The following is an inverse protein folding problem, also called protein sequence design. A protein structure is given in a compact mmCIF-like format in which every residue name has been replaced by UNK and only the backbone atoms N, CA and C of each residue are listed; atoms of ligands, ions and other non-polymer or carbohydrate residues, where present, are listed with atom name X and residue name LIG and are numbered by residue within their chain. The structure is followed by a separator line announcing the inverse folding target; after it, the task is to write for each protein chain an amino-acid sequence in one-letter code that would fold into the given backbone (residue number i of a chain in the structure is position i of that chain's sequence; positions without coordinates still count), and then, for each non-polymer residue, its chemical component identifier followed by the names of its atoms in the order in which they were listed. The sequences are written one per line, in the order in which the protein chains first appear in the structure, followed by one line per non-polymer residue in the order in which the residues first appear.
data_IF_870823847552
#
_entry.id   IF_870823847552
#
_cell.length_a   1.000
_cell.length_b   1.000
_cell.length_c   1.000
_cell.angle_alpha   90.00
_cell.angle_beta   90.00
_cell.angle_gamma   90.00
#
_symmetry.space_group_name_H-M   'P 1'
#
loop_
_entity.id
_entity.type
_entity.pdbx_description
1 polymer ?
#
# COMPACT_ATOMS: atom_id res chain seq x y z
N UNK A 1 -14.92 40.74 -46.11
CA UNK A 1 -13.49 40.09 -46.72
C UNK A 1 -13.35 39.09 -46.35
N UNK A 2 -13.09 37.80 -47.48
CA UNK A 2 -12.28 36.45 -46.89
C UNK A 2 -10.73 36.75 -46.83
N UNK A 3 -10.43 37.01 -45.37
CA UNK A 3 -8.90 36.70 -44.96
C UNK A 3 -8.50 34.93 -44.86
N UNK A 4 -8.77 34.53 -45.56
CA UNK A 4 -7.39 34.13 -46.52
C UNK A 4 -6.88 32.80 -45.57
N UNK A 5 -7.43 31.51 -46.90
CA UNK A 5 -6.82 30.19 -46.21
C UNK A 5 -5.50 30.82 -46.32
N UNK A 6 -4.48 29.91 -45.17
CA UNK A 6 -3.08 29.46 -45.38
C UNK A 6 -2.47 29.56 -46.87
N UNK A 7 -3.40 28.69 -47.47
CA UNK A 7 -3.04 28.14 -48.82
C UNK A 7 -2.82 29.33 -49.94
N UNK A 8 -3.87 30.31 -49.76
CA UNK A 8 -3.88 31.66 -50.34
C UNK A 8 -3.45 32.90 -49.85
N UNK A 9 -1.96 32.80 -49.54
CA UNK A 9 -1.08 33.40 -48.96
C UNK A 9 -0.48 34.54 -50.62
N UNK A 10 -0.43 35.95 -50.58
CA UNK A 10 -0.04 36.16 -51.99
C UNK A 10 1.41 35.81 -52.08
N UNK A 11 1.75 36.33 -53.42
CA UNK A 11 2.92 35.57 -53.83
C UNK A 11 3.91 36.63 -53.51
N UNK A 12 3.18 38.27 -54.08
CA UNK A 12 3.86 39.36 -53.86
C UNK A 12 4.14 39.81 -52.62
N UNK A 13 5.20 39.83 -51.97
CA UNK A 13 6.00 40.08 -50.90
C UNK A 13 6.91 39.07 -50.12
N UNK A 14 7.18 39.01 -48.98
CA UNK A 14 7.68 37.66 -48.16
C UNK A 14 6.56 36.38 -47.55
N UNK A 15 6.03 36.23 -48.61
CA UNK A 15 5.13 35.32 -47.46
C UNK A 15 5.49 34.71 -46.24
N UNK A 16 6.66 34.49 -45.50
CA UNK A 16 6.64 34.31 -44.10
C UNK A 16 5.76 35.24 -43.29
N UNK A 17 6.87 36.37 -43.59
CA UNK A 17 6.44 37.36 -42.66
C UNK A 17 4.69 37.73 -42.55
N UNK A 18 3.76 37.74 -43.95
CA UNK A 18 2.40 38.08 -44.27
C UNK A 18 2.56 36.75 -43.43
N UNK A 19 2.48 35.57 -43.04
CA UNK A 19 1.96 34.65 -42.33
C UNK A 19 1.80 35.05 -40.55
N UNK A 20 2.80 35.38 -40.33
CA UNK A 20 3.06 35.48 -39.00
C UNK A 20 2.29 36.95 -38.73
N UNK A 21 2.12 37.59 -39.57
CA UNK A 21 1.63 39.32 -39.51
C UNK A 21 0.17 38.25 -39.46
N UNK A 22 -0.33 37.45 -40.28
CA UNK A 22 -1.63 37.34 -40.12
C UNK A 22 -2.06 36.47 -38.75
N UNK A 23 -1.38 35.32 -38.55
CA UNK A 23 -1.53 34.50 -37.42
C UNK A 23 -1.68 35.27 -36.20
N UNK A 24 -0.79 36.97 -36.10
CA UNK A 24 -0.90 37.40 -34.69
C UNK A 24 -2.65 38.47 -35.00
N UNK A 25 -2.67 38.74 -36.22
CA UNK A 25 -4.10 39.13 -36.23
C UNK A 25 -5.08 38.36 -35.56
N UNK A 26 -5.17 37.12 -35.84
CA UNK A 26 -5.93 36.11 -35.89
C UNK A 26 -5.89 35.81 -34.33
N UNK A 27 -4.70 36.16 -33.76
CA UNK A 27 -4.67 35.62 -32.36
C UNK A 27 -5.27 36.92 -31.43
N UNK A 28 -5.32 38.01 -31.81
CA UNK A 28 -5.72 39.61 -31.15
C UNK A 28 -7.28 39.49 -31.46
N UNK A 29 -7.40 38.82 -32.19
CA UNK A 29 -9.21 38.57 -32.18
C UNK A 29 -10.03 37.64 -32.08
N UNK A 30 -8.84 36.65 -31.30
CA UNK A 30 -9.21 34.96 -30.47
C UNK A 30 -9.59 34.39 -31.30
N UNK A 31 -9.44 34.12 -33.05
CA UNK A 31 -9.93 33.42 -33.59
C UNK A 31 -8.10 32.69 -33.63
N UNK A 32 -8.09 31.38 -32.12
CA UNK A 32 -6.85 31.01 -31.92
C UNK A 32 -6.61 29.43 -32.74
N UNK A 33 -7.98 28.82 -32.84
CA UNK A 33 -7.60 27.11 -33.08
C UNK A 33 -8.85 27.28 -34.45
N UNK A 34 -10.13 28.08 -34.12
CA UNK A 34 -10.94 28.22 -34.56
C UNK A 34 -11.52 29.47 -35.53
N UNK A 35 -12.42 29.20 -36.61
CA UNK A 35 -12.67 28.24 -37.78
C UNK A 35 -11.45 27.66 -38.19
N UNK A 36 -11.17 26.71 -38.73
CA UNK A 36 -10.21 25.60 -39.57
C UNK A 36 -9.94 26.45 -40.57
N UNK A 37 -8.93 26.95 -41.39
CA UNK A 37 -7.94 27.75 -42.83
C UNK A 37 -8.29 29.17 -42.25
N UNK A 38 -8.92 29.28 -40.91
CA UNK A 38 -8.61 30.93 -41.06
C UNK A 38 -8.83 31.47 -39.00
N UNK A 39 -7.92 30.54 -38.54
CA UNK A 39 -7.20 31.08 -37.10
C UNK A 39 -5.09 31.06 -37.08
N UNK A 40 -4.82 31.55 -35.99
CA UNK A 40 -3.68 31.74 -35.26
C UNK A 40 -2.77 30.72 -35.06
N UNK A 41 -3.22 29.57 -35.16
CA UNK A 41 -2.45 28.24 -35.17
C UNK A 41 -1.92 27.98 -36.44
N UNK A 42 -2.74 27.52 -37.47
CA UNK A 42 -2.86 27.26 -38.99
C UNK A 42 -1.66 28.59 -39.74
N UNK A 43 -1.71 29.57 -39.23
CA UNK A 43 -0.71 30.46 -40.16
C UNK A 43 0.56 30.45 -39.42
N UNK A 44 0.58 30.07 -38.11
CA UNK A 44 2.09 29.85 -37.51
C UNK A 44 2.69 28.18 -37.73
N UNK A 45 1.94 27.52 -38.13
CA UNK A 45 1.92 25.93 -38.43
C UNK A 45 2.56 26.08 -40.03
N UNK A 46 1.96 26.73 -40.93
CA UNK A 46 2.01 27.13 -42.14
C UNK A 46 3.41 27.48 -42.49
N UNK A 47 3.79 28.95 -41.48
CA UNK A 47 5.45 29.21 -41.17
C UNK A 47 6.44 28.21 -41.03
N UNK A 48 6.10 27.47 -40.04
CA UNK A 48 7.08 26.57 -39.47
C UNK A 48 7.49 25.23 -40.31
N UNK A 49 6.03 24.90 -41.39
CA UNK A 49 6.56 24.33 -42.44
C UNK A 49 7.57 24.18 -43.85
N UNK A 50 7.75 25.57 -43.40
CA UNK A 50 8.76 25.97 -44.67
C UNK A 50 10.06 27.00 -43.94
N UNK A 51 9.90 27.27 -42.59
CA UNK A 51 10.82 27.33 -42.07
C UNK A 51 10.69 27.01 -40.56
N UNK A 52 11.74 25.96 -40.47
CA UNK A 52 11.05 25.11 -38.82
C UNK A 52 12.29 25.90 -37.82
N UNK A 53 12.89 26.73 -38.41
CA UNK A 53 13.70 27.42 -37.17
C UNK A 53 13.35 29.05 -37.16
N UNK A 54 12.31 29.44 -37.48
CA UNK A 54 11.63 30.66 -37.49
C UNK A 54 11.04 30.84 -35.62
N UNK A 55 11.93 31.97 -35.02
CA UNK A 55 11.55 32.13 -33.46
C UNK A 55 10.30 32.58 -33.50
N UNK A 56 9.64 33.48 -34.61
CA UNK A 56 8.13 33.90 -34.57
C UNK A 56 7.33 33.18 -34.40
N UNK A 57 7.34 32.45 -35.62
CA UNK A 57 5.98 31.59 -35.63
C UNK A 57 6.42 30.19 -34.60
N UNK A 58 7.25 29.51 -33.80
CA UNK A 58 6.88 29.28 -32.45
C UNK A 58 6.83 29.69 -31.50
N UNK A 59 7.07 31.05 -31.12
CA UNK A 59 6.47 32.17 -29.93
C UNK A 59 4.96 32.40 -30.37
N UNK A 60 4.87 32.14 -31.74
CA UNK A 60 2.77 32.55 -31.92
C UNK A 60 2.21 30.90 -31.55
N UNK A 61 2.69 30.06 -31.83
CA UNK A 61 2.33 29.12 -31.36
C UNK A 61 1.97 29.24 -29.49
N UNK A 62 3.11 29.78 -28.87
CA UNK A 62 3.35 29.73 -27.47
C UNK A 62 2.62 30.17 -27.54
N UNK A 63 2.07 31.72 -27.86
CA UNK A 63 1.31 32.98 -27.52
C UNK A 63 0.03 32.31 -27.41
N UNK A 64 -0.88 31.62 -28.46
CA UNK A 64 -1.66 30.73 -28.57
C UNK A 64 -2.22 29.94 -27.43
N UNK A 65 -1.27 29.19 -27.09
CA UNK A 65 -1.42 28.71 -25.70
C UNK A 65 -1.80 29.34 -24.54
N UNK A 66 -1.16 30.47 -24.71
CA UNK A 66 -1.21 31.25 -23.07
C UNK A 66 -2.28 31.97 -23.90
N UNK A 67 -2.80 32.47 -24.55
CA UNK A 67 -3.72 32.66 -24.94
C UNK A 67 -5.44 31.87 -24.74
N UNK A 68 -5.36 30.50 -24.45
CA UNK A 68 -5.90 29.50 -23.59
C UNK A 68 -6.03 29.64 -22.79
N UNK A 69 -4.98 29.75 -22.21
CA UNK A 69 -4.84 29.79 -20.24
C UNK A 69 -5.24 31.10 -19.91
N UNK A 70 -5.08 32.42 -20.91
CA UNK A 70 -6.17 33.28 -20.05
C UNK A 70 -7.27 33.08 -20.04
N UNK A 71 -8.27 32.65 -21.22
CA UNK A 71 -9.29 32.57 -21.32
C UNK A 71 -9.92 31.19 -19.70
N UNK A 72 -9.01 30.25 -19.75
CA UNK A 72 -9.33 29.70 -18.74
C UNK A 72 -9.14 30.53 -16.99
N UNK A 73 -8.22 30.81 -17.18
CA UNK A 73 -8.22 31.72 -15.89
C UNK A 73 -9.39 33.04 -15.82
N UNK A 74 -9.85 33.58 -16.88
CA UNK A 74 -11.14 34.39 -17.12
C UNK A 74 -12.63 33.29 -16.42
N UNK A 75 -12.41 32.49 -16.99
CA UNK A 75 -13.78 30.94 -16.51
C UNK A 75 -13.30 30.73 -15.08
N UNK A 76 -12.55 30.56 -14.65
CA UNK A 76 -11.94 30.15 -13.19
C UNK A 76 -12.79 29.75 -12.40
N UNK A 77 -13.64 29.57 -11.00
CA UNK A 77 -14.32 28.88 -10.23
C UNK A 77 -15.83 28.93 -11.09
N UNK A 78 -15.61 29.96 -11.68
CA UNK A 78 -17.47 30.24 -11.98
C UNK A 78 -17.83 29.59 -13.04
N UNK A 79 -17.58 28.76 -13.82
CA UNK A 79 -17.63 27.46 -15.45
C UNK A 79 -16.15 26.75 -15.15
N UNK A 80 -15.80 25.87 -14.22
CA UNK A 80 -15.33 24.78 -14.33
C UNK A 80 -14.78 24.01 -15.67
N UNK A 81 -15.77 24.13 -16.02
CA UNK A 81 -16.22 23.05 -17.57
C UNK A 81 -15.10 24.05 -18.90
N UNK A 82 -15.89 25.33 -19.00
CA UNK A 82 -14.65 26.11 -19.65
C UNK A 82 -13.27 26.07 -19.21
N UNK A 83 -13.26 26.29 -18.02
CA UNK A 83 -11.60 26.37 -17.18
C UNK A 83 -11.06 25.08 -17.34
N UNK A 84 -11.44 24.11 -17.84
CA UNK A 84 -10.77 22.75 -18.34
C UNK A 84 -10.74 22.79 -19.54
N UNK A 85 -12.04 23.11 -20.38
CA UNK A 85 -11.50 22.95 -21.57
C UNK A 85 -10.69 24.02 -22.37
N UNK A 86 -10.40 24.73 -22.01
CA UNK A 86 -9.04 26.24 -22.31
C UNK A 86 -8.30 25.80 -21.64
N UNK A 87 -8.14 25.12 -20.86
CA UNK A 87 -6.67 24.25 -20.34
C UNK A 87 -6.44 23.37 -21.74
N UNK A 88 -7.32 22.21 -21.78
CA UNK A 88 -6.74 20.98 -22.44
C UNK A 88 -6.91 21.95 -23.96
N UNK A 89 -7.30 22.89 -24.45
CA UNK A 89 -7.22 23.22 -25.49
C UNK A 89 -5.26 23.99 -25.86
N UNK A 90 -5.29 25.05 -24.68
CA UNK A 90 -3.99 25.20 -24.54
C UNK A 90 -2.69 23.94 -24.49
N UNK A 91 -2.97 22.94 -23.60
CA UNK A 91 -2.12 22.06 -23.96
C UNK A 91 -1.82 21.25 -25.15
N UNK A 92 -3.18 20.97 -25.90
CA UNK A 92 -3.31 20.86 -27.55
C UNK A 92 -2.07 21.66 -28.17
N UNK A 93 -2.27 22.51 -28.08
CA UNK A 93 -1.30 23.76 -28.35
C UNK A 93 -0.30 23.42 -28.28
N UNK A 94 0.35 23.48 -26.86
CA UNK A 94 1.87 24.02 -26.22
C UNK A 94 2.05 22.57 -26.72
N UNK A 95 1.91 21.20 -26.88
CA UNK A 95 2.39 20.11 -26.80
C UNK A 95 3.02 19.78 -28.08
N UNK A 96 2.89 20.40 -29.14
CA UNK A 96 3.50 20.49 -30.53
C UNK A 96 4.64 21.44 -30.90
N UNK A 97 5.62 21.74 -29.78
CA UNK A 97 6.65 22.34 -29.67
C UNK A 97 7.27 22.35 -28.18
N UNK A 98 8.51 21.99 -28.66
CA UNK A 98 9.55 21.54 -27.10
C UNK A 98 9.42 23.59 -26.34
N UNK A 99 9.16 24.47 -27.18
CA UNK A 99 9.24 25.79 -26.69
C UNK A 99 7.53 25.89 -26.21
N UNK A 100 6.89 24.95 -26.05
CA UNK A 100 5.83 24.90 -25.25
C UNK A 100 5.67 24.38 -24.06
N UNK A 101 7.01 23.38 -23.48
CA UNK A 101 7.43 22.69 -22.22
C UNK A 101 6.73 24.10 -20.98
N UNK A 102 7.21 24.93 -20.39
CA UNK A 102 6.78 25.95 -19.54
C UNK A 102 5.02 25.86 -19.76
N UNK A 103 4.63 26.45 -20.50
CA UNK A 103 3.38 26.65 -20.53
C UNK A 103 2.53 25.00 -20.72
N UNK A 104 2.98 23.62 -20.41
CA UNK A 104 2.20 22.75 -20.01
C UNK A 104 2.90 22.52 -18.46
N UNK A 105 3.78 23.14 -18.24
CA UNK A 105 4.25 22.94 -16.87
C UNK A 105 2.91 23.43 -15.69
N UNK A 106 2.64 25.14 -16.53
CA UNK A 106 1.81 25.73 -15.42
C UNK A 106 0.45 24.93 -15.93
N UNK A 107 0.03 24.45 -16.96
CA UNK A 107 -1.21 23.96 -16.94
C UNK A 107 -1.48 22.82 -16.10
N UNK A 108 -0.38 22.09 -15.83
CA UNK A 108 -0.32 20.72 -15.28
C UNK A 108 -0.31 21.41 -13.82
N UNK A 109 0.40 22.66 -13.30
CA UNK A 109 0.58 22.49 -11.86
C UNK A 109 -1.42 23.40 -11.70
N UNK A 110 -1.88 23.83 -12.71
CA UNK A 110 -3.00 24.59 -12.33
C UNK A 110 -4.23 23.33 -12.29
N UNK A 111 -4.42 22.39 -13.09
CA UNK A 111 -5.14 21.00 -13.21
C UNK A 111 -4.75 20.09 -11.62
N UNK A 112 -3.38 20.07 -11.37
CA UNK A 112 -3.21 19.59 -9.93
C UNK A 112 -3.91 20.34 -8.79
N UNK A 113 -4.45 21.49 -8.83
CA UNK A 113 -4.41 22.76 -7.63
C UNK A 113 -6.09 22.42 -7.49
N UNK A 114 -6.53 22.34 -9.01
CA UNK A 114 -8.20 21.90 -8.90
C UNK A 114 -8.62 20.35 -8.40
N UNK A 115 -7.53 19.58 -8.84
CA UNK A 115 -7.61 18.07 -8.60
C UNK A 115 -7.64 17.73 -7.28
N UNK A 116 -6.42 18.87 -6.07
CA UNK A 116 -6.19 18.27 -4.87
C UNK A 116 -7.62 18.09 -4.24
N UNK A 117 -8.25 18.82 -3.74
CA UNK A 117 -9.77 18.48 -3.05
C UNK A 117 -10.30 16.72 -2.97
N UNK A 118 -10.62 16.72 -4.32
CA UNK A 118 -10.65 15.20 -4.96
C UNK A 118 -10.00 13.79 -4.46
N UNK A 119 -8.41 14.58 -4.51
CA UNK A 119 -7.63 13.74 -3.98
C UNK A 119 -7.84 13.86 -2.59
N UNK A 120 -8.09 14.35 -2.27
CA UNK A 120 -7.97 14.12 -0.44
C UNK A 120 -9.89 13.99 -0.08
N UNK A 121 -10.35 13.74 -1.04
CA UNK A 121 -11.79 13.46 -0.84
C UNK A 121 -11.59 11.62 -0.89
N UNK A 122 -10.72 11.39 -1.93
CA UNK A 122 -10.02 9.97 -2.25
C UNK A 122 -9.52 9.16 -1.29
N UNK A 123 -8.60 9.95 -0.60
CA UNK A 123 -7.54 9.72 0.45
C UNK A 123 -8.67 9.04 1.68
N UNK A 124 -9.59 10.30 2.21
CA UNK A 124 -10.29 9.93 3.25
C UNK A 124 -11.33 8.74 2.98
N UNK A 125 -11.99 8.63 1.85
CA UNK A 125 -12.78 7.37 1.55
C UNK A 125 -12.11 6.13 1.56
N UNK A 126 -10.70 6.12 1.32
CA UNK A 126 -10.13 4.93 1.34
C UNK A 126 -9.57 4.79 2.85
N UNK A 127 -9.65 5.71 3.76
CA UNK A 127 -9.38 5.24 5.34
C UNK A 127 -10.84 4.74 5.99
N UNK A 128 -11.92 5.64 5.35
CA UNK A 128 -13.14 4.75 5.83
C UNK A 128 -13.43 3.66 4.96
N UNK A 129 -12.63 2.83 3.89
CA UNK A 129 -13.24 1.69 3.81
C UNK A 129 -14.27 2.08 2.64
N UNK A 130 -14.18 3.22 1.99
CA UNK A 130 -15.24 3.28 1.48
C UNK A 130 -14.81 3.24 -0.22
N UNK A 131 -15.19 1.95 -1.13
CA UNK A 131 -14.59 1.96 -2.26
C UNK A 131 -15.39 2.56 -3.45
N UNK A 132 -16.38 2.74 -3.04
CA UNK A 132 -17.34 3.58 -4.11
C UNK A 132 -16.99 4.84 -4.27
N UNK A 133 -16.70 5.17 -3.16
CA UNK A 133 -16.41 7.06 -2.50
C UNK A 133 -14.90 7.33 -3.02
N UNK A 134 -14.21 6.10 -3.28
CA UNK A 134 -12.72 6.02 -3.25
C UNK A 134 -12.23 6.39 -4.46
N UNK A 135 -12.96 5.21 -5.27
CA UNK A 135 -12.86 5.40 -7.06
C UNK A 135 -13.66 6.58 -7.69
N UNK A 136 -14.62 7.13 -7.02
CA UNK A 136 -15.06 7.90 -7.83
C UNK A 136 -14.67 9.62 -7.43
N UNK A 137 -14.11 9.63 -6.44
CA UNK A 137 -13.21 10.73 -6.11
C UNK A 137 -11.90 10.68 -7.10
N UNK A 138 -11.07 9.24 -7.06
CA UNK A 138 -10.06 9.11 -7.72
C UNK A 138 -10.53 9.40 -9.71
N UNK A 139 -11.34 9.02 -9.97
CA UNK A 139 -11.93 9.35 -11.42
C UNK A 139 -12.16 10.79 -11.99
N UNK A 140 -12.61 11.45 -10.85
CA UNK A 140 -13.07 12.79 -10.82
C UNK A 140 -11.69 13.37 -11.05
N UNK A 141 -10.74 13.24 -10.19
CA UNK A 141 -9.19 13.82 -10.31
C UNK A 141 -8.64 13.05 -11.91
N UNK A 142 -8.93 12.07 -12.34
CA UNK A 142 -8.29 11.90 -14.13
C UNK A 142 -9.30 12.45 -14.67
N UNK A 143 -10.29 12.71 -14.26
CA UNK A 143 -10.84 13.83 -15.62
C UNK A 143 -10.80 15.45 -15.30
N UNK A 144 -9.82 15.67 -14.25
CA UNK A 144 -9.39 17.21 -14.31
C UNK A 144 -7.97 17.15 -14.62
N UNK A 145 -7.13 16.46 -14.37
CA UNK A 145 -5.43 15.87 -14.38
C UNK A 145 -5.44 14.47 -15.19
N UNK A 146 -5.59 14.30 -16.30
CA UNK A 146 -5.67 12.99 -16.91
C UNK A 146 -4.00 12.11 -16.67
N UNK A 147 -3.15 13.35 -16.68
CA UNK A 147 -2.21 12.78 -16.28
C UNK A 147 -1.23 12.69 -14.91
N UNK A 148 -2.45 12.47 -13.60
CA UNK A 148 -2.05 12.22 -12.34
C UNK A 148 -1.94 10.75 -12.02
N UNK A 149 -0.35 10.67 -11.82
CA UNK A 149 -0.13 9.33 -11.27
C UNK A 149 -0.60 8.99 -9.74
N UNK A 150 -0.76 10.12 -8.81
CA UNK A 150 -1.78 9.41 -7.40
C UNK A 150 -2.56 8.80 -8.06
N UNK A 151 -3.13 9.87 -8.72
CA UNK A 151 -5.00 9.10 -8.57
C UNK A 151 -4.98 7.97 -9.44
N UNK A 152 -3.80 7.79 -10.53
CA UNK A 152 -4.24 6.23 -11.26
C UNK A 152 -3.56 5.01 -10.84
N UNK A 153 -2.60 5.04 -10.03
CA UNK A 153 -2.40 4.07 -8.81
C UNK A 153 -3.03 4.37 -7.38
N UNK A 154 -4.05 5.29 -7.05
CA UNK A 154 -4.86 5.28 -6.13
C UNK A 154 -6.29 4.93 -7.04
N UNK A 155 -6.82 4.66 -7.73
CA UNK A 155 -7.94 3.96 -8.45
C UNK A 155 -7.67 2.83 -8.36
N UNK A 156 -6.36 2.23 -9.10
CA UNK A 156 -5.91 0.54 -9.09
C UNK A 156 -5.92 0.07 -7.52
N UNK A 157 -5.76 0.67 -6.40
CA UNK A 157 -5.16 0.60 -5.10
C UNK A 157 -7.05 0.41 -4.39
N UNK A 158 -8.30 1.48 -5.00
CA UNK A 158 -9.35 1.55 -4.35
C UNK A 158 -10.34 0.57 -5.13
N UNK A 159 -9.91 0.03 -6.26
CA UNK A 159 -10.87 -0.93 -6.68
C UNK A 159 -10.55 -2.54 -6.20
N UNK A 160 -9.50 -3.05 -5.21
CA UNK A 160 -9.02 -3.40 -4.08
C UNK A 160 -9.73 -3.50 -2.76
N UNK A 161 -10.73 -2.33 -2.08
CA UNK A 161 -10.73 -2.35 -1.36
C UNK A 161 -11.87 -3.29 -0.75
N UNK A 162 -11.78 -3.80 0.37
CA UNK A 162 -12.57 -5.26 0.79
C UNK A 162 -12.12 -6.52 0.03
N UNK A 163 -11.80 -6.83 -0.86
CA UNK A 163 -11.01 -7.48 -2.06
C UNK A 163 -9.96 -8.47 -1.28
N UNK A 164 -9.88 -9.65 -1.39
CA UNK A 164 -8.60 -10.79 -1.29
C UNK A 164 -7.22 -10.34 -1.71
N UNK A 165 -6.32 -9.89 -0.18
CA UNK A 165 -5.14 -9.47 -0.81
C UNK A 165 -5.06 -7.64 -0.77
N UNK A 166 -6.20 -6.92 -0.59
CA UNK A 166 -6.31 -5.37 -0.21
C UNK A 166 -5.19 -5.51 1.43
N UNK A 167 -4.69 -4.86 1.36
CA UNK A 167 -3.75 -4.48 2.60
C UNK A 167 -4.01 -3.02 2.68
N UNK A 168 -3.81 -2.65 4.25
CA UNK A 168 -4.42 -1.42 4.96
C UNK A 168 -3.66 -2.21 6.70
N UNK A 169 -3.56 -1.03 7.96
CA UNK A 169 -3.08 -0.56 8.83
C UNK A 169 -4.65 0.04 9.29
N UNK A 170 -5.07 -0.49 10.69
CA UNK A 170 -5.76 0.25 11.78
C UNK A 170 -5.06 1.55 12.14
N UNK A 171 -5.77 2.35 12.53
CA UNK A 171 -4.90 3.31 14.10
C UNK A 171 -5.43 3.07 14.88
N UNK A 172 -3.82 3.01 15.49
CA UNK A 172 -3.89 2.92 17.27
C UNK A 172 -3.09 4.33 17.69
N UNK A 173 -4.06 4.89 17.87
CA UNK A 173 -3.67 6.10 18.71
C UNK A 173 -3.01 7.20 17.37
N UNK A 174 -1.91 7.65 17.51
CA UNK A 174 -0.91 8.23 16.95
C UNK A 174 -0.52 7.68 15.38
N UNK A 175 -0.44 6.20 16.46
CA UNK A 175 0.28 5.00 15.84
C UNK A 175 -0.75 4.22 14.52
N UNK A 176 0.08 3.35 13.97
CA UNK A 176 -0.56 2.02 13.17
C UNK A 176 -0.39 0.71 14.14
N UNK A 177 -1.82 -0.16 14.22
CA UNK A 177 -1.51 -1.15 14.16
C UNK A 177 -0.87 -2.08 12.93
N UNK A 178 -0.68 -3.39 13.15
CA UNK A 178 0.05 -4.37 12.46
C UNK A 178 -0.86 -4.29 10.64
N UNK A 179 -0.09 -4.63 9.85
CA UNK A 179 -0.24 -4.88 8.54
C UNK A 179 -1.12 -5.92 8.33
N UNK A 180 -2.17 -5.59 7.83
CA UNK A 180 -3.53 -6.79 7.26
C UNK A 180 -3.61 -6.81 6.26
N UNK A 181 -4.42 -8.09 5.74
CA UNK A 181 -4.42 -8.70 4.30
C UNK A 181 -5.39 -8.89 4.19
N UNK A 182 -6.55 -8.90 3.34
CA UNK A 182 -7.98 -9.51 3.15
C UNK A 182 -7.75 -10.94 2.87
N UNK A 183 -8.37 -11.71 3.31
CA UNK A 183 -7.94 -13.32 3.00
C UNK A 183 -9.30 -13.05 1.86
N UNK A 184 -8.82 -15.00 1.83
CA UNK A 184 -9.97 -15.42 0.89
C UNK A 184 -11.07 -15.32 1.21
N UNK A 185 -12.29 -14.58 0.57
CA UNK A 185 -13.92 -14.93 0.65
C UNK A 185 -13.97 -13.61 1.17
N UNK A 186 -13.18 -12.74 1.63
CA UNK A 186 -13.64 -11.31 1.92
C UNK A 186 -14.45 -11.52 3.51
N UNK A 187 -14.26 -12.06 4.57
CA UNK A 187 -14.72 -11.46 5.52
C UNK A 187 -13.97 -11.96 6.86
N UNK A 188 -12.46 -11.52 6.64
CA UNK A 188 -11.88 -11.66 7.51
C UNK A 188 -10.63 -11.13 6.76
N UNK A 189 -9.58 -10.35 7.83
CA UNK A 189 -7.83 -10.05 7.36
C UNK A 189 -7.06 -10.59 8.19
N UNK A 190 -5.92 -10.79 7.99
CA UNK A 190 -4.97 -11.07 8.63
C UNK A 190 -3.63 -10.69 8.95
N UNK A 191 -2.80 -9.98 9.82
CA UNK A 191 -1.95 -9.80 9.74
C UNK A 191 -0.64 -10.31 8.76
N UNK A 192 -0.02 -9.50 8.13
CA UNK A 192 1.08 -10.25 7.00
C UNK A 192 1.88 -11.06 7.69
N UNK A 193 2.30 -10.61 8.84
CA UNK A 193 3.53 -11.46 9.76
C UNK A 193 2.92 -11.71 10.90
N UNK A 194 3.59 -12.29 11.89
CA UNK A 194 3.76 -13.00 13.31
C UNK A 194 3.68 -11.29 13.87
N UNK A 195 3.29 -11.38 15.24
CA UNK A 195 3.16 -10.47 15.93
C UNK A 195 4.75 -10.35 16.84
N UNK A 196 5.36 -9.57 16.43
CA UNK A 196 7.38 -9.14 16.90
C UNK A 196 7.35 -8.73 18.63
N UNK A 197 8.35 -9.10 18.92
CA UNK A 197 8.92 -8.95 20.24
C UNK A 197 8.45 -7.58 20.66
N UNK A 198 8.36 -6.48 19.38
CA UNK A 198 8.46 -5.03 20.03
C UNK A 198 7.05 -4.64 19.67
N UNK A 199 6.35 -5.16 18.86
CA UNK A 199 4.79 -5.11 19.30
C UNK A 199 3.95 -5.22 20.31
N UNK A 200 4.74 -6.87 21.19
CA UNK A 200 4.20 -7.31 22.34
C UNK A 200 4.51 -6.42 23.45
N UNK A 201 5.90 -6.12 23.41
CA UNK A 201 6.75 -5.09 24.38
C UNK A 201 5.67 -3.50 24.34
N UNK A 202 5.05 -3.13 23.42
CA UNK A 202 3.80 -2.24 23.52
C UNK A 202 2.73 -2.56 24.28
N UNK A 203 2.40 -3.44 23.75
CA UNK A 203 0.77 -4.16 24.77
C UNK A 203 1.25 -4.58 26.03
N UNK A 204 2.29 -5.21 26.43
CA UNK A 204 3.05 -5.66 27.39
C UNK A 204 3.10 -4.11 28.81
N UNK A 205 3.51 -3.16 28.04
CA UNK A 205 3.65 -1.61 28.56
C UNK A 205 2.49 -0.82 29.09
N UNK A 206 1.45 -1.04 27.60
CA UNK A 206 0.42 -0.14 28.29
C UNK A 206 -0.54 -1.01 28.87
N UNK A 207 -0.79 -2.41 28.57
CA UNK A 207 -2.02 -3.48 29.46
C UNK A 207 -1.16 -4.32 30.02
N UNK A 208 -0.52 -5.33 28.61
CA UNK A 208 0.04 -6.46 29.68
C UNK A 208 0.16 -7.07 31.07
N UNK A 209 1.16 -5.94 31.12
CA UNK A 209 1.89 -6.35 32.57
C UNK A 209 0.49 -6.04 33.82
N UNK A 210 -0.09 -5.15 34.00
CA UNK A 210 -1.45 -4.54 34.62
C UNK A 210 -2.00 -6.34 34.91
N UNK A 211 -2.54 -6.61 33.59
CA UNK A 211 -3.65 -7.39 33.48
C UNK A 211 -2.76 -8.98 33.89
N UNK A 212 -1.86 -9.17 33.51
CA UNK A 212 -1.00 -10.11 34.07
C UNK A 212 -0.24 -10.11 35.61
N UNK A 213 -0.57 -9.12 36.33
CA UNK A 213 0.16 -9.26 37.61
C UNK A 213 1.64 -9.34 37.47
N UNK A 214 1.89 -8.65 36.28
CA UNK A 214 3.35 -8.51 36.34
C UNK A 214 4.38 -9.96 36.60
N UNK A 215 3.50 -11.14 36.21
CA UNK A 215 4.37 -12.18 36.04
C UNK A 215 3.95 -12.99 34.63
N UNK A 216 4.91 -13.50 33.92
CA UNK A 216 5.66 -13.92 32.70
C UNK A 216 5.00 -15.28 32.70
N UNK A 217 4.44 -15.91 31.91
CA UNK A 217 4.50 -17.52 32.03
C UNK A 217 5.89 -18.63 32.53
N UNK A 218 6.11 -19.83 32.71
CA UNK A 218 6.55 -20.53 32.18
C UNK A 218 7.03 -20.60 30.91
N UNK A 219 8.35 -20.35 30.39
CA UNK A 219 8.68 -20.38 29.02
C UNK A 219 9.99 -21.63 29.24
N UNK A 220 8.80 -22.31 28.01
CA UNK A 220 9.45 -23.65 28.03
C UNK A 220 10.62 -24.20 27.13
N UNK A 221 11.80 -24.53 26.68
CA UNK A 221 12.81 -25.31 25.98
C UNK A 221 12.15 -25.84 24.92
N UNK A 222 11.93 -25.87 23.28
CA UNK A 222 11.86 -26.56 22.14
C UNK A 222 10.95 -27.80 22.80
N UNK A 223 9.79 -26.93 23.38
CA UNK A 223 8.68 -28.15 23.70
C UNK A 223 9.13 -29.14 24.54
N UNK A 224 10.07 -29.14 25.39
CA UNK A 224 10.70 -30.16 25.90
C UNK A 224 10.19 -29.81 27.16
N UNK A 225 9.09 -31.07 28.04
CA UNK A 225 8.90 -31.19 29.47
C UNK A 225 10.12 -31.25 29.93
N UNK A 226 11.48 -31.60 29.61
CA UNK A 226 11.90 -31.62 30.62
C UNK A 226 13.50 -31.03 30.67
N UNK A 227 13.49 -29.63 30.20
CA UNK A 227 14.44 -29.05 29.93
C UNK A 227 13.51 -27.40 30.02
N UNK A 228 12.91 -27.02 31.33
CA UNK A 228 12.33 -25.68 31.69
C UNK A 228 13.48 -25.14 32.23
N UNK A 229 13.70 -24.14 31.79
CA UNK A 229 14.32 -23.07 32.76
C UNK A 229 13.37 -21.83 33.18
N UNK A 230 13.50 -21.93 34.52
CA UNK A 230 12.37 -20.91 34.84
C UNK A 230 13.25 -19.50 34.82
N UNK A 231 14.12 -18.90 33.91
CA UNK A 231 14.86 -17.49 33.83
C UNK A 231 14.10 -17.40 32.23
N UNK A 232 13.79 -17.83 31.58
CA UNK A 232 13.55 -17.78 30.46
C UNK A 232 11.73 -16.98 30.22
N UNK A 233 11.98 -16.00 29.51
CA UNK A 233 10.51 -15.29 29.38
C UNK A 233 10.46 -14.87 27.57
N UNK A 234 9.31 -13.82 27.46
CA UNK A 234 9.21 -13.17 26.32
C UNK A 234 10.36 -11.88 25.52
N UNK A 235 11.36 -12.02 26.85
CA UNK A 235 12.08 -10.65 26.88
C UNK A 235 13.41 -11.43 26.61
N UNK A 236 13.59 -12.86 26.97
CA UNK A 236 14.93 -13.15 27.05
C UNK A 236 14.38 -14.79 27.00
N UNK A 237 14.00 -15.81 25.41
CA UNK A 237 14.02 -16.93 25.23
C UNK A 237 15.02 -18.15 24.98
N UNK A 238 16.38 -17.71 25.53
CA UNK A 238 17.28 -17.96 25.33
C UNK A 238 18.07 -18.20 24.17
N UNK A 239 17.62 -17.60 23.26
CA UNK A 239 18.61 -17.10 22.18
C UNK A 239 18.40 -15.87 22.09
N UNK A 240 19.61 -15.26 21.26
CA UNK A 240 19.61 -13.94 20.47
C UNK A 240 18.22 -13.20 19.58
N UNK A 241 17.38 -12.36 20.03
CA UNK A 241 16.39 -12.13 19.38
C UNK A 241 16.28 -10.45 19.63
N UNK A 242 15.66 -9.34 18.31
CA UNK A 242 16.17 -8.47 18.87
C UNK A 242 14.47 -8.16 18.38
N UNK A 243 13.48 -6.31 18.20
CA UNK A 243 12.54 -6.12 18.12
C UNK A 243 11.59 -6.35 17.03
N UNK A 244 12.64 -6.65 15.70
CA UNK A 244 11.70 -7.43 14.99
C UNK A 244 11.24 -8.86 14.36
N UNK A 245 11.90 -9.54 15.19
CA UNK A 245 11.71 -10.54 15.24
C UNK A 245 10.22 -11.09 15.95
N UNK A 246 9.38 -12.50 15.81
CA UNK A 246 8.04 -12.91 16.40
C UNK A 246 8.40 -13.14 17.84
N UNK A 247 7.50 -12.58 18.65
CA UNK A 247 7.23 -12.79 20.24
C UNK A 247 7.42 -14.62 20.01
N UNK A 248 7.99 -14.75 21.25
CA UNK A 248 7.80 -16.05 21.51
C UNK A 248 7.87 -16.16 23.18
N UNK A 249 7.29 -17.70 23.68
CA UNK A 249 7.60 -17.63 25.52
C UNK A 249 6.52 -16.59 25.78
N UNK A 250 5.27 -16.80 25.08
CA UNK A 250 4.14 -16.28 25.11
C UNK A 250 2.99 -17.21 25.50
N UNK A 251 2.11 -17.19 26.39
CA UNK A 251 1.09 -18.25 26.55
C UNK A 251 -0.45 -18.02 25.48
N UNK A 252 -1.33 -18.69 25.49
CA UNK A 252 -2.31 -18.34 24.62
C UNK A 252 -3.53 -17.63 25.13
N UNK A 253 -3.22 -17.66 26.29
CA UNK A 253 -4.15 -16.37 27.41
C UNK A 253 -3.48 -15.10 27.14
N UNK A 254 -2.05 -14.56 26.92
CA UNK A 254 -1.32 -13.62 26.63
C UNK A 254 -1.40 -13.19 25.19
N UNK A 255 -1.82 -14.21 24.13
CA UNK A 255 -1.66 -13.44 23.00
C UNK A 255 -3.79 -13.59 22.56
N UNK A 256 -3.96 -14.18 23.40
CA UNK A 256 -5.52 -13.27 23.12
C UNK A 256 -5.60 -12.19 23.87
N UNK A 257 -5.41 -11.69 25.07
CA UNK A 257 -5.23 -10.30 25.10
C UNK A 257 -4.71 -9.63 24.98
N UNK A 258 -3.27 -9.95 24.19
CA UNK A 258 -3.09 -8.75 22.94
C UNK A 258 -4.04 -8.53 21.87
N UNK A 259 -4.56 -9.34 21.05
CA UNK A 259 -5.84 -9.47 20.26
C UNK A 259 -7.14 -8.73 20.48
N UNK A 260 -6.94 -9.02 22.22
CA UNK A 260 -8.50 -7.71 22.67
C UNK A 260 -7.84 -6.43 22.99
N UNK A 261 -6.33 -6.39 22.96
CA UNK A 261 -6.36 -4.73 23.40
C UNK A 261 -5.95 -4.00 21.89
N UNK A 262 -5.38 -5.12 21.37
CA UNK A 262 -6.07 -4.35 19.48
C UNK A 262 -7.49 -3.54 19.30
N UNK A 263 -8.54 -5.08 19.86
CA UNK A 263 -9.52 -4.45 19.98
C UNK A 263 -10.14 -3.15 20.13
N UNK A 264 -9.69 -3.00 21.77
CA UNK A 264 -10.09 -2.02 22.15
C UNK A 264 -9.27 -0.53 21.92
N UNK A 265 -8.20 -0.65 21.37
CA UNK A 265 -7.27 0.45 20.72
C UNK A 265 -7.70 0.79 19.11
N UNK A 266 -8.19 0.21 18.61
CA UNK A 266 -9.02 0.58 17.38
C UNK A 266 -10.21 0.21 17.10
N UNK A 267 -11.00 -0.09 17.94
CA UNK A 267 -12.15 -0.04 17.93
C UNK A 267 -12.53 -1.42 17.04
N UNK A 268 -11.72 -2.26 16.34
CA UNK A 268 -12.18 -3.27 15.59
C UNK A 268 -12.24 -4.65 16.26
N UNK A 269 -12.70 -6.12 15.49
CA UNK A 269 -13.14 -7.41 16.15
C UNK A 269 -11.64 -7.65 15.81
N UNK A 270 -10.77 -7.82 16.62
CA UNK A 270 -9.32 -8.62 16.45
C UNK A 270 -9.21 -9.68 17.42
N UNK A 271 -8.74 -11.09 17.22
CA UNK A 271 -8.71 -11.79 17.44
C UNK A 271 -7.11 -13.12 16.66
N UNK A 272 -7.34 -13.72 17.84
CA UNK A 272 -5.96 -15.13 16.73
C UNK A 272 -6.77 -15.17 15.52
N UNK A 273 -6.15 -16.17 14.76
CA UNK A 273 -6.12 -16.90 13.46
C UNK A 273 -7.26 -17.95 14.19
N UNK A 274 -8.45 -18.14 13.03
CA UNK A 274 -8.99 -19.57 13.48
C UNK A 274 -7.97 -20.79 12.60
N UNK A 275 -8.64 -22.06 12.95
CA UNK A 275 -7.52 -22.83 11.96
C UNK A 275 -7.62 -22.80 10.74
N UNK A 276 -8.97 -22.73 10.19
CA UNK A 276 -9.16 -22.63 8.73
C UNK A 276 -8.58 -21.20 8.23
N UNK A 277 -7.93 -20.23 8.62
CA UNK A 277 -7.36 -18.91 8.08
C UNK A 277 -5.97 -19.23 8.20
N UNK A 278 -5.43 -20.18 9.15
CA UNK A 278 -4.20 -20.52 9.42
C UNK A 278 -3.93 -21.23 8.47
N UNK A 279 -4.83 -22.66 8.00
CA UNK A 279 -4.65 -23.08 6.78
C UNK A 279 -4.54 -22.64 5.31
N UNK A 280 -5.47 -21.34 5.42
CA UNK A 280 -5.46 -20.38 4.00
C UNK A 280 -4.04 -19.61 3.99
N UNK A 281 -3.38 -19.46 5.03
CA UNK A 281 -2.15 -18.62 5.07
C UNK A 281 -0.94 -19.74 4.53
N UNK A 282 -0.85 -20.55 5.72
CA UNK A 282 -0.06 -21.89 5.45
C UNK A 282 0.61 -22.24 4.05
N UNK A 283 2.01 -21.82 3.81
CA UNK A 283 2.26 -22.35 2.67
C UNK A 283 2.54 -24.08 2.71
N UNK A 284 2.95 -24.66 1.74
CA UNK A 284 3.67 -25.90 1.52
C UNK A 284 5.10 -25.52 1.10
N UNK A 285 5.92 -25.43 2.41
CA UNK A 285 7.43 -24.67 3.11
C UNK A 285 7.99 -25.88 2.94
N UNK A 286 9.30 -26.15 1.94
CA UNK A 286 9.74 -27.03 1.34
C UNK A 286 11.06 -26.59 2.30
N UNK A 287 12.50 -27.67 2.39
CA UNK A 287 13.34 -27.37 3.74
C UNK A 287 14.25 -26.06 2.36
N UNK A 288 14.85 -25.04 3.48
CA UNK A 288 15.31 -23.50 3.33
C UNK A 288 14.84 -23.19 2.94
N UNK A 289 13.36 -23.01 1.78
CA UNK A 289 12.67 -21.92 1.99
C UNK A 289 11.56 -21.25 3.04
N UNK A 290 11.93 -21.89 4.42
CA UNK A 290 11.23 -21.84 5.47
C UNK A 290 12.31 -21.90 6.95
N UNK A 291 11.89 -21.05 7.90
CA UNK A 291 12.64 -21.38 9.25
C UNK A 291 12.14 -22.68 9.61
N UNK A 292 12.71 -23.73 9.80
CA UNK A 292 13.50 -25.03 10.54
C UNK A 292 14.77 -25.31 10.73
N UNK A 293 14.63 -26.37 11.59
CA UNK A 293 15.76 -27.28 11.80
C UNK A 293 16.73 -27.82 11.28
N UNK A 294 17.25 -26.46 10.69
CA UNK A 294 18.90 -27.21 9.64
C UNK A 294 20.53 -27.35 10.00
N UNK A 295 21.23 -26.57 9.38
CA UNK A 295 22.41 -26.75 9.80
C UNK A 295 22.74 -25.68 10.33
N UNK A 296 22.00 -24.54 10.53
CA UNK A 296 22.74 -23.02 11.46
C UNK A 296 22.13 -23.87 12.71
N UNK A 297 21.10 -24.25 12.99
CA UNK A 297 20.23 -24.86 13.71
C UNK A 297 20.84 -26.12 14.69
N UNK A 298 21.69 -27.13 14.11
CA UNK A 298 22.33 -27.92 14.15
C UNK A 298 23.60 -27.60 14.80
N UNK A 299 24.61 -26.26 14.30
CA UNK A 299 25.75 -25.82 14.56
C UNK A 299 25.32 -25.52 16.12
N UNK A 300 24.69 -24.05 16.32
CA UNK A 300 24.47 -23.48 17.62
C UNK A 300 23.85 -24.53 18.20
N UNK A 301 23.00 -25.52 18.71
CA UNK A 301 22.83 -26.15 19.33
C UNK A 301 23.10 -27.66 19.79
N UNK A 302 24.06 -27.93 18.66
CA UNK A 302 24.64 -29.37 18.77
C UNK A 302 23.32 -30.48 18.78
N UNK A 303 22.92 -30.67 17.51
CA UNK A 303 21.98 -31.12 17.11
C UNK A 303 22.44 -31.78 15.73
N UNK A 304 21.54 -33.41 15.24
CA UNK A 304 21.67 -33.45 14.46
C UNK A 304 20.12 -33.62 13.77
N UNK A 305 18.95 -33.35 14.18
CA UNK A 305 17.50 -33.42 13.83
C UNK A 305 17.87 -32.69 12.73
N UNK A 306 18.06 -31.62 12.16
CA UNK A 306 18.13 -30.34 11.33
C UNK A 306 18.89 -31.08 10.01
N UNK A 307 18.35 -30.01 8.96
CA UNK A 307 17.71 -30.35 7.32
C UNK A 307 19.73 -30.18 7.47
N UNK A 308 20.14 -30.41 6.17
CA UNK A 308 22.01 -30.37 5.59
C UNK A 308 21.62 -28.66 5.02
N UNK A 309 20.55 -27.91 4.58
CA UNK A 309 20.93 -26.54 4.41
C UNK A 309 20.99 -25.50 5.60
N UNK A 310 21.00 -24.79 5.21
CA UNK A 310 21.72 -23.19 6.02
C UNK A 310 20.55 -22.18 5.42
N UNK A 311 19.72 -22.07 6.45
CA UNK A 311 18.58 -20.77 5.96
C UNK A 311 19.20 -19.36 6.69
N UNK A 312 20.22 -19.33 6.92
CA UNK A 312 20.63 -18.62 7.94
C UNK A 312 20.93 -17.77 9.45
N UNK A 313 19.38 -18.68 9.93
CA UNK A 313 18.75 -18.48 11.12
C UNK A 313 19.23 -20.02 12.03
N UNK A 314 19.96 -19.79 12.90
CA UNK A 314 19.97 -21.07 14.08
C UNK A 314 18.58 -21.16 14.81
N UNK A 315 17.92 -19.80 15.30
CA UNK A 315 16.61 -19.69 15.98
C UNK A 315 15.55 -19.17 15.02
N UNK A 316 14.90 -18.18 15.77
CA UNK A 316 14.37 -17.24 15.21
C UNK A 316 14.48 -16.36 14.43
N UNK A 317 13.95 -15.77 13.17
CA UNK A 317 14.03 -14.89 12.05
C UNK A 317 13.18 -13.99 12.12
N UNK A 318 13.67 -12.72 11.89
CA UNK A 318 12.80 -11.49 11.55
C UNK A 318 11.57 -11.93 11.01
N UNK A 319 10.17 -11.38 11.76
CA UNK A 319 9.01 -11.33 11.04
C UNK A 319 8.52 -11.17 9.71
N UNK A 320 8.01 -11.53 8.81
CA UNK A 320 7.55 -11.74 7.59
C UNK A 320 9.16 -12.34 6.37
N UNK A 321 9.83 -12.35 7.31
CA UNK A 321 10.88 -13.47 6.21
C UNK A 321 10.86 -14.84 5.43
N UNK A 322 9.75 -15.24 6.12
CA UNK A 322 9.44 -16.87 5.85
C UNK A 322 8.23 -16.86 5.91
N UNK A 323 7.04 -17.79 4.94
CA UNK A 323 5.68 -17.85 4.76
C UNK A 323 5.52 -18.52 5.82
N UNK A 324 4.03 -17.71 6.19
CA UNK A 324 3.19 -18.56 7.39
C UNK A 324 3.13 -19.84 7.58
N UNK A 325 3.67 -20.68 8.75
CA UNK A 325 3.66 -21.94 9.30
C UNK A 325 5.66 -22.76 9.22
N UNK A 326 5.85 -21.65 9.56
CA UNK A 326 8.01 -21.62 9.86
C UNK A 326 7.88 -20.57 10.38
N UNK A 327 9.19 -20.33 10.93
CA UNK A 327 9.85 -19.86 12.10
C UNK A 327 9.32 -20.11 13.36
N UNK A 328 8.22 -19.83 13.42
CA UNK A 328 7.27 -20.46 15.10
C UNK A 328 6.08 -20.97 14.74
N UNK A 329 5.67 -21.78 15.52
CA UNK A 329 3.98 -22.14 15.50
C UNK A 329 3.64 -20.88 15.70
N UNK A 330 2.33 -20.78 15.89
CA UNK A 330 1.59 -19.82 16.19
C UNK A 330 0.06 -20.65 16.65
N UNK A 331 -0.08 -20.03 18.11
CA UNK A 331 -1.60 -20.27 18.42
C UNK A 331 -2.37 -19.78 17.65
N UNK A 332 -3.57 -20.27 17.84
CA UNK A 332 -4.81 -20.05 17.13
C UNK A 332 -6.04 -20.63 17.78
N UNK A 333 -6.79 -19.74 17.61
CA UNK A 333 -8.46 -19.24 18.13
C UNK A 333 -9.10 -20.78 18.61
N UNK A 334 -8.51 -21.57 18.77
CA UNK A 334 -9.03 -22.73 19.26
C UNK A 334 -8.72 -23.67 20.22
N UNK A 335 -9.28 -24.55 21.14
CA UNK A 335 -8.68 -25.81 22.01
C UNK A 335 -7.85 -26.78 21.40
N UNK A 336 -7.54 -27.40 22.18
CA UNK A 336 -6.38 -28.68 21.67
C UNK A 336 -6.98 -29.48 20.99
N UNK A 337 -8.44 -30.03 20.84
CA UNK A 337 -9.00 -30.88 19.68
C UNK A 337 -9.19 -30.23 18.70
N UNK A 338 -9.38 -28.83 18.48
CA UNK A 338 -9.18 -28.31 17.24
C UNK A 338 -10.93 -27.44 17.22
N UNK A 339 -11.62 -27.76 18.31
CA UNK A 339 -12.73 -26.96 18.09
C UNK A 339 -12.98 -25.25 18.52
N UNK A 340 -13.71 -24.94 18.30
CA UNK A 340 -13.49 -22.98 18.54
C UNK A 340 -13.08 -23.13 19.85
N UNK A 341 -12.30 -21.99 20.49
CA UNK A 341 -11.59 -21.62 21.35
C UNK A 341 -13.02 -21.08 22.43
N UNK A 342 -12.63 -21.49 23.89
CA UNK A 342 -14.03 -20.71 24.52
C UNK A 342 -12.88 -20.65 26.08
N UNK A 343 -13.44 -20.68 27.09
CA UNK A 343 -13.26 -20.54 28.81
C UNK A 343 -13.22 -21.71 29.32
N UNK A 344 -14.25 -22.69 28.60
CA UNK A 344 -13.45 -24.30 28.94
C UNK A 344 -12.15 -25.09 28.48
N UNK A 345 -11.32 -24.13 27.63
CA UNK A 345 -10.30 -24.68 26.65
C UNK A 345 -9.35 -25.17 27.78
N UNK A 346 -9.26 -26.10 28.02
CA UNK A 346 -7.71 -26.42 28.98
C UNK A 346 -6.28 -26.26 28.42
N UNK A 347 -6.49 -26.83 27.14
CA UNK A 347 -5.41 -27.10 26.27
C UNK A 347 -5.75 -26.28 24.62
N UNK A 348 -4.78 -25.72 23.89
CA UNK A 348 -4.45 -24.49 22.72
C UNK A 348 -4.18 -25.41 22.17
N UNK A 349 -4.57 -24.92 20.81
CA UNK A 349 -3.84 -25.68 19.40
C UNK A 349 -2.93 -24.58 18.97
N UNK A 350 -1.87 -24.77 18.55
CA UNK A 350 -0.72 -24.06 18.10
C UNK A 350 -0.74 -25.16 16.59
N UNK A 351 -0.19 -24.17 15.54
CA UNK A 351 -0.49 -24.96 14.16
C UNK A 351 0.88 -24.42 13.81
N UNK A 352 1.44 -24.48 12.74
CA UNK A 352 2.61 -24.84 11.81
C UNK A 352 3.71 -25.34 12.57
N UNK A 353 5.29 -24.67 12.12
CA UNK A 353 6.64 -25.27 12.67
C UNK A 353 7.39 -24.52 13.04
N UNK A 354 8.36 -24.86 13.63
CA UNK A 354 9.12 -23.72 14.02
C UNK A 354 10.79 -23.89 14.02
N UNK A 355 11.47 -22.70 14.02
CA UNK A 355 12.68 -23.00 13.48
C UNK A 355 13.84 -24.38 14.34
N UNK A 356 12.99 -25.30 15.69
CA UNK A 356 13.46 -25.78 16.42
C UNK A 356 12.70 -27.33 15.83
N UNK A 357 11.86 -27.58 14.89
CA UNK A 357 11.27 -28.46 14.46
C UNK A 357 12.15 -29.35 12.96
N UNK A 358 11.87 -30.10 12.68
CA UNK A 358 12.73 -31.20 11.99
C UNK A 358 11.18 -31.41 11.04
N UNK A 359 11.81 -32.00 10.05
CA UNK A 359 10.90 -31.87 8.51
C UNK A 359 9.65 -33.40 8.76
N UNK A 360 10.24 -34.43 10.01
CA UNK A 360 8.96 -35.68 10.22
C UNK A 360 8.27 -35.10 11.73
N UNK A 361 8.74 -33.56 12.38
CA UNK A 361 7.79 -33.23 12.93
C UNK A 361 6.18 -32.85 12.98
N UNK A 362 5.64 -33.21 13.85
CA UNK A 362 3.82 -32.96 13.50
C UNK A 362 4.23 -31.23 13.56
N UNK A 363 2.98 -30.66 12.23
CA UNK A 363 2.56 -29.61 12.03
C UNK A 363 1.69 -28.92 12.79
N UNK A 364 1.31 -29.51 14.10
CA UNK A 364 0.62 -28.97 15.08
C UNK A 364 0.82 -29.68 16.73
N UNK A 365 0.72 -29.20 17.73
CA UNK A 365 0.45 -29.58 19.04
C UNK A 365 -0.13 -28.96 19.75
N UNK A 366 -0.14 -29.18 20.85
CA UNK A 366 -1.50 -28.70 21.77
C UNK A 366 -0.87 -28.67 23.36
N UNK A 367 -0.86 -27.14 23.79
CA UNK A 367 -0.21 -27.48 25.02
C UNK A 367 -1.07 -26.63 26.34
N UNK A 368 -1.06 -26.57 27.37
CA UNK A 368 -1.67 -25.98 28.26
C UNK A 368 -1.84 -23.79 28.08
N UNK A 369 -2.86 -23.54 28.50
CA UNK A 369 -3.19 -21.86 28.45
C UNK A 369 -2.33 -21.72 28.50
N UNK A 370 -1.58 -21.61 30.00
CA UNK A 370 -0.62 -20.79 30.86
C UNK A 370 0.65 -20.68 30.67
N UNK A 371 1.18 -21.65 29.47
CA UNK A 371 2.59 -22.16 29.43
C UNK A 371 2.85 -21.50 28.41
N UNK A 372 4.26 -20.88 28.04
CA UNK A 372 5.03 -20.42 26.57
C UNK A 372 5.52 -21.09 26.54
N UNK A 373 6.39 -21.20 25.34
CA UNK A 373 7.51 -22.25 24.80
C UNK A 373 7.96 -21.29 23.82
N UNK A 374 9.44 -21.21 23.71
CA UNK A 374 10.36 -20.52 22.82
C UNK A 374 10.04 -20.80 21.71
N UNK A 375 8.96 -21.47 21.02
CA UNK A 375 9.06 -21.77 19.64
C UNK A 375 7.54 -21.42 18.97
N UNK A 376 7.24 -20.77 19.94
CA UNK A 376 4.91 -20.85 19.83
C UNK A 376 5.02 -19.26 19.67
N UNK A 377 4.69 -18.34 18.89
CA UNK A 377 4.41 -17.22 19.10
C UNK A 377 2.80 -17.09 18.85
N UNK A 378 2.40 -15.67 17.72
CA UNK A 378 1.05 -15.98 17.24
C UNK A 378 0.75 -14.78 16.62
N UNK A 379 0.07 -14.68 15.58
CA UNK A 379 -0.68 -14.33 14.89
C UNK A 379 -2.03 -13.49 14.60
N UNK A 380 -2.78 -12.49 14.22
CA UNK A 380 -3.90 -11.76 14.57
C UNK A 380 -4.83 -11.75 13.70
N UNK A 381 -5.91 -12.04 13.72
CA UNK A 381 -6.81 -11.81 12.57
C UNK A 381 -7.74 -10.63 12.82
N UNK A 382 -8.20 -9.74 12.10
CA UNK A 382 -9.70 -9.02 12.16
C UNK A 382 -10.75 -9.29 11.46
N UNK A 383 -11.83 -9.71 11.88
CA UNK A 383 -12.92 -9.75 11.16
C UNK A 383 -13.52 -8.41 10.38
N UNK A 384 -14.19 -8.82 9.29
CA UNK A 384 -14.61 -7.83 8.50
C UNK A 384 -16.20 -7.38 8.25
N UNK A 385 -16.43 -6.58 8.62
CA UNK A 385 -18.13 -6.15 8.06
C UNK A 385 -18.09 -5.98 6.84
N UNK A 386 -19.15 -6.28 6.67
CA UNK A 386 -19.76 -6.08 4.84
C UNK A 386 -20.82 -4.80 5.10
#
# INVERSE_FOLDING_TARGET
MKIGDPALLPSAGDPMNEGIRLGRAYLASQRLTQPRGNNALEFFQYVLKRDPKSKAAKQGIVDVAKKYVELADKAGATDQNAYLSNLASADDVAKTLDEGADVRKDIAARRAKVAEPYLTQARNAVADWNKVDAKAAYEKVLQIDPNNTVAREGLKAASMIGEPGYTFHDKIGAGQGPEMSVLGGGRAAAARRDVTRGEFRRFWAAAGSAQFGGREPACRDRESIFRSSRDRSWQNPGFEQDDSHPVVCVSWAEAAAYAQWLARETGKRYRLLSTGEFDQLASRASDCSANLADASFNKKFDSKDGASCDDGFAATAPAGRFETGSNVRLWVNACGNGSAASAACRDHLAKGRSWASAAKDAASDNFSNDVGLNTVGFRVARDLEK
#
